data_IF_511346946793
#
_entry.id   IF_511346946793
#
_cell.length_a   1.000
_cell.length_b   1.000
_cell.length_c   1.000
_cell.angle_alpha   90.00
_cell.angle_beta   90.00
_cell.angle_gamma   90.00
#
_symmetry.space_group_name_H-M   'P 1'
#
loop_
_entity.id
_entity.type
_entity.pdbx_description
1 polymer ?
#
# COMPACT_ATOMS: atom_id res chain seq x y z
N UNK A 1 -49.80 21.51 39.85
CA UNK A 1 -49.05 21.05 38.29
C UNK A 1 -48.27 21.46 37.85
N UNK A 2 -46.93 20.60 38.66
CA UNK A 2 -45.65 20.74 37.97
C UNK A 2 -44.31 20.13 38.61
N UNK A 3 -44.33 19.08 37.89
CA UNK A 3 -43.09 18.27 38.54
C UNK A 3 -42.39 17.31 37.50
N UNK A 4 -42.42 17.22 36.19
CA UNK A 4 -42.06 16.32 35.13
C UNK A 4 -41.21 16.86 33.85
N UNK A 5 -40.71 17.72 34.22
CA UNK A 5 -39.62 18.36 33.21
C UNK A 5 -37.87 18.03 33.49
N UNK A 6 -37.68 17.92 34.67
CA UNK A 6 -36.34 17.98 34.76
C UNK A 6 -35.22 16.71 34.27
N UNK A 7 -36.26 15.34 34.67
CA UNK A 7 -35.93 13.80 34.37
C UNK A 7 -35.74 13.60 32.82
N UNK A 8 -36.15 14.47 32.25
CA UNK A 8 -35.68 13.62 30.35
C UNK A 8 -34.75 14.95 29.78
N UNK A 9 -34.03 16.20 30.74
CA UNK A 9 -32.81 16.57 30.16
C UNK A 9 -32.10 15.89 30.21
N UNK A 10 -31.45 14.79 31.54
CA UNK A 10 -30.48 14.42 32.06
C UNK A 10 -30.55 13.11 31.13
N UNK A 11 -31.35 12.65 30.87
CA UNK A 11 -31.34 11.04 29.68
C UNK A 11 -30.45 11.46 27.89
N UNK A 12 -31.03 12.90 27.96
CA UNK A 12 -30.84 13.16 26.41
C UNK A 12 -29.72 13.52 26.51
N UNK A 13 -28.97 14.16 27.42
CA UNK A 13 -27.59 14.52 27.72
C UNK A 13 -26.34 13.44 27.66
N UNK A 14 -27.06 12.36 28.22
CA UNK A 14 -26.44 11.34 28.61
C UNK A 14 -25.89 10.56 27.09
N UNK A 15 -27.48 9.92 26.93
CA UNK A 15 -27.19 9.78 25.20
C UNK A 15 -26.42 10.46 24.08
N UNK A 16 -26.68 11.55 24.15
CA UNK A 16 -25.83 12.66 23.55
C UNK A 16 -24.43 12.64 23.66
N UNK A 17 -23.75 12.46 24.40
CA UNK A 17 -22.26 12.68 25.05
C UNK A 17 -22.12 11.15 24.81
N UNK A 18 -22.91 9.99 24.44
CA UNK A 18 -22.29 8.25 24.16
C UNK A 18 -22.49 8.55 22.75
N UNK A 19 -22.68 9.28 21.89
CA UNK A 19 -22.90 9.08 20.43
C UNK A 19 -22.06 10.16 19.72
N UNK A 20 -21.08 10.85 20.48
CA UNK A 20 -20.16 12.15 20.24
C UNK A 20 -18.79 11.01 20.00
N UNK A 21 -18.24 9.78 20.31
CA UNK A 21 -16.73 9.38 20.25
C UNK A 21 -16.94 8.22 19.26
N UNK A 22 -17.25 8.29 18.09
CA UNK A 22 -16.74 7.02 17.02
C UNK A 22 -15.44 7.74 17.13
N UNK A 23 -14.31 6.51 17.16
CA UNK A 23 -13.20 6.21 17.17
C UNK A 23 -12.97 6.71 15.72
N UNK A 24 -12.68 7.78 14.72
CA UNK A 24 -11.88 7.29 13.76
C UNK A 24 -10.81 6.58 13.82
N UNK A 25 -10.61 5.31 14.18
CA UNK A 25 -9.75 4.43 13.57
C UNK A 25 -9.38 4.99 12.42
N UNK A 26 -8.00 5.05 11.62
CA UNK A 26 -7.54 4.91 10.32
C UNK A 26 -7.06 3.77 10.30
N UNK A 27 -7.26 3.57 8.69
CA UNK A 27 -6.73 1.77 8.35
C UNK A 27 -5.64 2.43 7.84
N UNK A 28 -4.52 1.15 7.91
CA UNK A 28 -2.93 1.51 7.47
C UNK A 28 -2.70 0.42 7.11
N UNK A 29 -2.34 0.31 6.13
CA UNK A 29 -1.35 -0.53 4.87
C UNK A 29 -0.30 0.12 4.07
N UNK A 30 0.16 -0.96 3.34
CA UNK A 30 1.74 -0.72 2.43
C UNK A 30 1.29 -2.02 1.82
N UNK A 31 1.85 -1.61 0.41
CA UNK A 31 2.42 -2.60 -0.23
C UNK A 31 4.17 -3.31 -0.43
N UNK A 32 4.22 -4.57 0.24
CA UNK A 32 5.95 -4.89 0.38
C UNK A 32 6.49 -5.41 -1.04
N UNK A 33 5.72 -6.29 -1.63
CA UNK A 33 6.09 -7.02 -3.08
C UNK A 33 5.21 -6.40 -4.25
N UNK A 34 5.48 -5.86 -5.12
CA UNK A 34 6.68 -5.08 -5.22
C UNK A 34 6.68 -4.09 -4.03
N UNK A 35 7.72 -3.71 -3.77
CA UNK A 35 7.68 -2.44 -2.46
C UNK A 35 7.30 -1.40 -3.03
N UNK A 36 6.01 -0.51 -2.29
CA UNK A 36 5.63 0.94 -2.71
C UNK A 36 7.11 2.03 -2.82
N UNK A 37 6.88 3.19 -3.32
CA UNK A 37 8.25 4.07 -2.92
C UNK A 37 8.31 4.19 -1.95
N UNK A 38 7.36 5.04 -1.33
CA UNK A 38 7.66 4.87 0.46
C UNK A 38 8.20 3.38 1.32
N UNK A 39 7.97 2.65 0.99
CA UNK A 39 8.41 0.96 1.59
C UNK A 39 9.49 0.91 1.05
N UNK A 40 10.46 1.31 0.13
CA UNK A 40 11.60 0.27 -0.04
C UNK A 40 12.73 0.53 0.88
N UNK A 41 12.91 1.79 1.51
CA UNK A 41 14.07 1.77 2.67
C UNK A 41 13.90 0.59 3.55
N UNK A 42 12.57 0.09 4.28
CA UNK A 42 12.67 -1.34 4.71
C UNK A 42 12.78 -2.25 4.30
N UNK A 43 13.24 -2.46 3.29
CA UNK A 43 13.83 -3.54 2.58
C UNK A 43 15.25 -3.35 1.97
N UNK A 44 15.92 -2.13 2.60
CA UNK A 44 17.47 -2.24 2.24
C UNK A 44 17.86 -0.86 1.09
N UNK A 45 17.19 -0.87 0.26
CA UNK A 45 16.90 0.02 -0.63
C UNK A 45 17.86 1.47 -0.33
N UNK A 46 18.53 1.94 -0.87
CA UNK A 46 19.24 3.21 -0.87
C UNK A 46 17.55 4.44 -0.93
N UNK A 47 17.43 4.62 -0.55
CA UNK A 47 16.23 5.43 -0.64
C UNK A 47 15.64 6.24 0.72
N UNK A 48 15.03 7.60 0.53
CA UNK A 48 14.86 8.16 2.19
C UNK A 48 13.90 7.46 2.55
N UNK A 49 14.18 7.36 4.00
CA UNK A 49 12.72 6.63 4.47
C UNK A 49 11.31 7.30 5.13
N UNK A 50 10.83 6.62 4.45
CA UNK A 50 9.27 6.92 5.10
C UNK A 50 8.70 6.56 6.25
N UNK A 51 8.70 6.72 7.62
CA UNK A 51 8.32 5.75 8.30
C UNK A 51 6.91 5.84 8.50
N UNK A 52 5.92 6.98 7.95
CA UNK A 52 4.69 6.83 7.77
C UNK A 52 3.91 5.98 6.90
N UNK A 53 5.10 5.41 5.70
CA UNK A 53 4.96 4.73 4.13
C UNK A 53 3.52 3.61 4.34
N UNK A 54 2.91 2.84 5.53
CA UNK A 54 1.46 2.93 5.79
C UNK A 54 0.31 3.74 5.94
N UNK A 55 1.02 5.02 5.46
CA UNK A 55 -0.59 6.47 5.72
C UNK A 55 -0.52 7.06 4.47
N UNK A 56 -0.71 6.01 3.29
CA UNK A 56 -0.58 6.83 2.77
C UNK A 56 -2.28 6.95 2.12
N UNK A 57 -2.72 8.19 2.55
CA UNK A 57 -3.89 7.48 2.63
C UNK A 57 -5.35 8.81 2.23
N UNK A 58 -4.18 9.86 1.20
CA UNK A 58 -4.97 10.43 0.38
C UNK A 58 -4.69 12.05 1.07
N UNK A 59 -4.12 11.64 2.45
CA UNK A 59 -4.43 13.36 3.43
C UNK A 59 -5.38 12.76 4.50
N UNK A 60 -6.03 11.90 4.38
CA UNK A 60 -7.02 11.51 5.25
C UNK A 60 -8.50 11.50 4.93
N UNK A 61 -9.43 11.03 5.45
CA UNK A 61 -10.59 10.61 4.81
C UNK A 61 -11.78 12.25 4.19
N UNK A 62 -11.47 12.96 5.20
CA UNK A 62 -12.24 14.34 4.96
C UNK A 62 -11.83 15.62 4.25
N UNK A 63 -9.79 15.31 3.82
CA UNK A 63 -9.75 15.84 3.04
C UNK A 63 -9.56 15.72 1.62
N UNK A 64 -9.99 13.83 1.56
CA UNK A 64 -10.05 13.35 0.31
C UNK A 64 -11.55 14.03 0.35
N UNK A 65 -12.42 13.17 1.02
CA UNK A 65 -13.68 13.75 0.31
C UNK A 65 -14.64 14.74 0.52
N UNK A 66 -14.44 15.72 1.37
CA UNK A 66 -15.22 16.85 1.81
C UNK A 66 -13.90 18.20 1.23
N UNK A 67 -12.99 17.50 0.95
CA UNK A 67 -12.21 19.01 0.30
C UNK A 67 -12.04 18.93 -0.94
N UNK A 68 -11.35 17.91 -1.07
CA UNK A 68 -11.18 17.51 -2.51
C UNK A 68 -12.13 16.62 -3.80
N UNK A 69 -13.11 16.72 -2.74
CA UNK A 69 -13.99 15.99 -4.18
C UNK A 69 -14.09 14.21 -4.35
N UNK A 70 -13.06 13.40 -3.62
CA UNK A 70 -13.26 12.13 -3.45
C UNK A 70 -11.39 12.25 -4.53
N UNK A 71 -11.05 12.92 -4.45
CA UNK A 71 -9.86 12.97 -5.45
C UNK A 71 -8.36 12.62 -4.48
N UNK A 72 -7.80 11.98 -4.95
CA UNK A 72 -6.65 11.16 -3.99
C UNK A 72 -5.18 11.52 -5.43
N UNK A 73 -4.20 11.77 -4.92
CA UNK A 73 -2.78 11.49 -5.64
C UNK A 73 -2.90 9.94 -6.01
N UNK A 74 -2.04 9.66 -7.33
CA UNK A 74 -2.18 8.42 -7.60
C UNK A 74 -1.24 7.16 -6.97
N UNK A 75 -0.10 8.16 -5.84
CA UNK A 75 0.56 7.20 -5.19
C UNK A 75 0.06 7.62 -3.85
N UNK A 76 -0.95 7.84 -3.52
CA UNK A 76 -1.44 7.94 -1.82
C UNK A 76 -1.69 9.57 -1.84
N UNK A 77 -0.67 10.39 -1.99
CA UNK A 77 -0.10 11.80 -1.34
C UNK A 77 -2.14 12.69 -1.83
N UNK A 78 -2.05 13.41 -1.17
CA UNK A 78 -2.81 14.33 -0.82
C UNK A 78 -3.19 15.46 -2.27
N UNK A 79 -4.49 15.13 -2.21
CA UNK A 79 -5.04 15.67 -4.16
C UNK A 79 -4.44 16.83 -3.86
N UNK A 80 -4.13 17.92 -3.22
CA UNK A 80 -4.18 19.40 -3.03
C UNK A 80 -2.61 19.39 -2.28
N UNK A 81 -2.03 18.77 -2.25
CA UNK A 81 -0.79 18.82 -1.68
C UNK A 81 0.70 18.21 -2.29
N UNK A 82 1.90 18.43 -1.53
CA UNK A 82 2.83 17.86 -2.84
C UNK A 82 2.86 16.12 -2.58
N UNK A 83 3.61 16.01 -4.02
CA UNK A 83 3.26 14.58 -4.31
C UNK A 83 4.68 13.77 -4.14
N UNK A 84 4.40 13.36 -3.04
CA UNK A 84 6.23 12.98 -2.18
C UNK A 84 6.35 11.66 -3.46
N UNK A 85 5.18 10.83 -3.11
CA UNK A 85 5.67 9.34 -3.91
C UNK A 85 5.25 9.44 -5.45
N UNK A 86 5.14 10.56 -6.06
CA UNK A 86 5.21 10.87 -7.24
C UNK A 86 5.96 11.44 -8.46
N UNK A 87 6.54 11.25 -9.43
CA UNK A 87 7.47 11.88 -10.74
C UNK A 87 7.98 12.97 -9.59
N UNK A 88 9.22 13.40 -9.58
CA UNK A 88 9.78 14.61 -8.84
C UNK A 88 9.39 14.74 -7.72
N UNK A 89 8.99 13.92 -6.79
CA UNK A 89 9.05 13.97 -5.21
C UNK A 89 9.91 13.11 -4.58
N UNK A 90 10.84 13.25 -3.74
CA UNK A 90 11.47 12.36 -2.87
C UNK A 90 11.23 10.73 -2.96
N UNK A 91 10.28 10.50 -2.97
CA UNK A 91 10.39 8.92 -3.09
C UNK A 91 10.19 8.16 -3.99
N UNK A 92 9.60 8.87 -5.21
CA UNK A 92 10.13 8.28 -7.02
C UNK A 92 11.23 8.06 -7.43
N UNK A 93 12.57 7.54 -6.51
CA UNK A 93 13.75 7.43 -6.89
C UNK A 93 13.87 6.69 -8.54
N UNK A 94 13.26 6.33 -9.12
CA UNK A 94 12.90 5.72 -10.22
C UNK A 94 13.80 4.18 -10.47
N UNK A 95 13.60 3.53 -9.32
CA UNK A 95 14.34 2.46 -9.04
C UNK A 95 13.81 1.68 -9.48
N UNK A 96 13.76 0.62 -9.96
CA UNK A 96 12.97 -0.82 -10.92
C UNK A 96 13.12 -2.11 -9.76
N UNK A 97 11.73 -1.91 -8.91
CA UNK A 97 12.33 -2.58 -7.50
C UNK A 97 11.77 -4.39 -7.90
N UNK A 98 11.28 -4.79 -9.06
CA UNK A 98 10.82 -6.40 -9.72
C UNK A 98 11.04 -6.22 -10.99
N UNK A 99 11.80 -7.45 -11.63
CA UNK A 99 11.31 -7.50 -13.12
C UNK A 99 10.27 -8.72 -13.28
N UNK A 100 9.30 -9.02 -13.92
CA UNK A 100 8.31 -9.74 -14.68
C UNK A 100 8.53 -10.20 -16.03
N UNK A 101 7.46 -11.37 -16.29
CA UNK A 101 7.70 -11.83 -17.71
C UNK A 101 6.07 -11.30 -18.01
N UNK A 102 5.23 -10.69 -19.04
CA UNK A 102 3.75 -10.47 -19.46
C UNK A 102 3.31 -11.56 -19.22
N UNK A 103 2.41 -11.46 -18.87
CA UNK A 103 1.06 -12.68 -18.91
C UNK A 103 1.43 -13.50 -17.86
N UNK A 104 2.89 -13.41 -16.79
CA UNK A 104 2.45 -14.37 -15.26
C UNK A 104 1.98 -13.97 -14.62
N UNK A 105 1.49 -15.04 -13.53
CA UNK A 105 1.01 -14.73 -12.31
C UNK A 105 1.66 -14.54 -11.17
N UNK A 106 2.07 -13.56 -10.87
CA UNK A 106 2.38 -12.89 -10.04
C UNK A 106 1.66 -12.82 -8.57
N UNK A 107 2.63 -13.05 -7.02
CA UNK A 107 2.71 -12.84 -5.65
C UNK A 107 2.68 -11.34 -5.32
N UNK A 108 1.75 -10.75 -5.28
CA UNK A 108 1.85 -9.39 -4.69
C UNK A 108 1.05 -9.18 -2.77
N UNK A 109 2.50 -8.69 -2.15
CA UNK A 109 2.58 -8.67 -0.70
C UNK A 109 1.89 -7.42 0.08
N UNK A 110 1.09 -7.28 0.35
CA UNK A 110 0.16 -6.26 1.30
C UNK A 110 0.41 -6.62 2.45
N UNK A 111 0.67 -5.52 3.63
CA UNK A 111 0.72 -5.90 5.04
C UNK A 111 0.19 -4.92 5.10
N UNK A 112 -1.22 -5.46 5.94
CA UNK A 112 -2.03 -4.63 6.68
C UNK A 112 -1.70 -4.05 7.69
N UNK A 113 -1.61 -2.85 8.75
CA UNK A 113 -1.31 -2.98 10.30
C UNK A 113 -2.22 -2.16 10.78
N UNK A 114 -3.29 -1.71 10.38
CA UNK A 114 -4.98 -1.19 11.00
C UNK A 114 -6.09 -1.37 9.52
N UNK A 115 -6.72 -3.06 10.19
CA UNK A 115 -7.48 -3.45 9.04
C UNK A 115 -8.97 -2.71 9.45
N UNK A 116 -9.64 -2.23 7.71
CA UNK A 116 -10.92 -1.75 7.96
C UNK A 116 -12.11 -2.17 6.88
N UNK A 117 -11.67 -3.28 6.94
CA UNK A 117 -12.52 -4.53 6.05
C UNK A 117 -12.30 -3.46 4.79
N UNK A 118 -13.20 -4.12 3.25
CA UNK A 118 -13.49 -3.44 2.55
C UNK A 118 -12.44 -4.19 1.00
N UNK A 119 -11.62 -3.85 0.13
CA UNK A 119 -11.09 -5.14 -1.02
C UNK A 119 -10.07 -3.86 -1.31
N UNK A 120 -8.97 -4.77 -1.75
CA UNK A 120 -7.98 -4.13 -2.51
C UNK A 120 -7.89 -4.53 -3.61
N UNK A 121 -7.11 -3.07 -5.08
CA UNK A 121 -7.43 -3.56 -5.98
C UNK A 121 -6.10 -3.16 -7.04
N UNK A 122 -5.65 -3.78 -8.27
CA UNK A 122 -4.13 -3.56 -8.51
C UNK A 122 -4.38 -2.60 -10.15
N UNK A 123 -3.27 -1.76 -10.04
CA UNK A 123 -3.39 -1.22 -11.55
C UNK A 123 -2.44 -1.62 -11.96
N UNK A 124 -2.23 -1.19 -13.51
CA UNK A 124 -0.59 -1.59 -14.07
C UNK A 124 -0.27 0.14 -15.23
N UNK A 125 0.43 0.90 -14.87
CA UNK A 125 0.65 1.82 -15.98
C UNK A 125 1.93 1.78 -16.78
N UNK A 126 1.83 1.43 -18.20
CA UNK A 126 2.90 1.48 -18.65
C UNK A 126 3.85 2.83 -19.02
N UNK A 127 4.69 3.29 -18.60
CA UNK A 127 5.58 4.91 -19.00
C UNK A 127 5.86 4.70 -20.22
N UNK A 128 5.41 4.59 -21.56
CA UNK A 128 6.50 4.34 -22.40
C UNK A 128 7.19 5.58 -23.24
N UNK A 129 7.71 6.46 -22.26
CA UNK A 129 8.86 7.17 -22.49
C UNK A 129 9.61 7.66 -21.06
N UNK A 130 10.86 7.45 -20.49
CA UNK A 130 11.46 7.40 -19.44
C UNK A 130 11.25 8.43 -18.20
N UNK A 131 10.89 9.37 -19.01
CA UNK A 131 10.04 10.86 -18.12
C UNK A 131 8.69 11.27 -17.85
N UNK A 132 7.61 10.39 -18.55
CA UNK A 132 6.88 10.76 -18.39
C UNK A 132 5.88 9.79 -17.26
N UNK A 133 5.58 10.68 -16.17
CA UNK A 133 4.51 10.68 -15.30
C UNK A 133 3.35 9.97 -15.48
N UNK A 134 3.28 8.86 -14.93
CA UNK A 134 1.98 8.22 -14.91
C UNK A 134 0.47 8.94 -14.84
N UNK A 135 -0.34 8.84 -14.96
CA UNK A 135 -1.64 9.35 -14.70
C UNK A 135 -2.87 8.67 -14.39
N UNK A 136 -3.73 9.05 -13.81
CA UNK A 136 -4.40 8.14 -13.55
C UNK A 136 -5.47 7.62 -14.50
N UNK A 137 -5.69 8.11 -15.59
CA UNK A 137 -5.96 7.52 -16.74
C UNK A 137 -5.86 6.19 -17.64
N UNK A 138 -4.02 6.11 -16.84
CA UNK A 138 -2.89 4.88 -17.68
C UNK A 138 -3.71 4.04 -16.46
N UNK A 139 -3.90 4.46 -15.64
CA UNK A 139 -4.21 3.09 -14.66
C UNK A 139 -5.73 2.67 -14.73
N UNK A 140 -6.69 3.40 -14.87
CA UNK A 140 -7.72 3.24 -14.75
C UNK A 140 -7.63 2.17 -16.14
N UNK A 141 -7.56 2.81 -17.51
CA UNK A 141 -7.15 1.56 -18.67
C UNK A 141 -6.11 0.38 -18.16
N UNK A 142 -5.32 0.41 -16.73
CA UNK A 142 -4.96 -0.61 -16.31
C UNK A 142 -4.98 -1.59 -15.75
N UNK A 143 -6.29 -1.98 -15.23
CA UNK A 143 -7.02 -2.43 -14.06
C UNK A 143 -6.42 -4.18 -14.48
N UNK A 144 -5.47 -4.89 -13.16
CA UNK A 144 -5.38 -5.90 -13.66
C UNK A 144 -6.54 -6.63 -12.89
N UNK A 145 -6.48 -8.09 -13.15
CA UNK A 145 -7.24 -9.81 -12.83
C UNK A 145 -6.15 -10.40 -11.78
N UNK A 146 -6.91 -10.58 -10.79
CA UNK A 146 -6.42 -11.88 -9.79
C UNK A 146 -6.23 -12.95 -10.48
N UNK A 147 -6.16 -13.97 -9.91
CA UNK A 147 -5.60 -15.89 -10.72
C UNK A 147 -6.85 -15.96 -10.49
N UNK A 148 -7.91 -15.59 -9.73
CA UNK A 148 -9.69 -15.92 -10.02
C UNK A 148 -10.41 -15.69 -10.96
N UNK A 149 -10.03 -14.56 -11.64
CA UNK A 149 -10.70 -13.69 -12.75
C UNK A 149 -11.44 -12.69 -11.81
N UNK A 150 -11.42 -12.01 -10.61
CA UNK A 150 -11.72 -10.68 -10.32
C UNK A 150 -10.78 -10.23 -10.02
N UNK A 151 -11.45 -8.82 -10.18
CA UNK A 151 -10.71 -7.54 -10.01
C UNK A 151 -10.52 -7.25 -8.63
N UNK A 152 -10.59 -7.65 -7.60
CA UNK A 152 -10.48 -6.96 -6.26
C UNK A 152 -10.68 -8.83 -4.92
N UNK A 153 -9.71 -8.09 -4.65
CA UNK A 153 -9.32 -8.85 -3.44
C UNK A 153 -10.21 -8.58 -2.05
N UNK A 154 -10.84 -9.03 -1.74
CA UNK A 154 -11.82 -8.66 -0.53
C UNK A 154 -11.71 -9.30 0.90
N UNK A 155 -11.01 -7.60 1.76
CA UNK A 155 -10.67 -8.12 3.15
C UNK A 155 -11.93 -8.43 4.03
N UNK A 156 -12.48 -9.46 4.49
CA UNK A 156 -13.63 -9.49 4.81
C UNK A 156 -13.59 -10.01 6.15
N UNK A 157 -12.21 -10.22 6.62
CA UNK A 157 -11.73 -10.13 8.21
C UNK A 157 -11.47 -9.03 8.73
N UNK A 158 -11.31 -8.98 10.00
CA UNK A 158 -10.45 -7.86 10.93
C UNK A 158 -8.86 -8.59 11.08
N UNK A 159 -8.40 -9.27 10.71
CA UNK A 159 -7.21 -9.63 10.89
C UNK A 159 -6.08 -8.57 9.96
N UNK A 160 -5.00 -8.26 10.98
CA UNK A 160 -3.72 -7.38 10.87
C UNK A 160 -2.85 -8.44 10.05
N UNK A 161 -1.83 -7.80 9.10
CA UNK A 161 -0.58 -8.76 8.29
C UNK A 161 -0.49 -8.97 7.07
N UNK A 162 -0.20 -10.11 6.74
CA UNK A 162 0.58 -10.08 5.50
C UNK A 162 -1.04 -10.90 4.50
N UNK A 163 -1.32 -10.24 3.71
CA UNK A 163 -2.08 -10.85 2.60
C UNK A 163 -1.16 -10.92 1.02
N UNK A 164 -1.55 -12.13 0.87
CA UNK A 164 -0.29 -12.48 -0.53
C UNK A 164 -1.85 -12.36 -1.47
N UNK A 165 -1.73 -12.09 -2.54
CA UNK A 165 -2.46 -11.94 -3.77
C UNK A 165 -2.01 -12.03 -4.98
N UNK A 166 -2.69 -13.29 -5.76
CA UNK A 166 -2.21 -13.78 -6.73
C UNK A 166 -3.28 -12.82 -7.65
N UNK A 167 -1.95 -11.91 -8.92
CA UNK A 167 -2.47 -11.19 -9.85
C UNK A 167 -1.70 -11.74 -10.97
N UNK A 168 -2.69 -11.40 -11.90
CA UNK A 168 -2.36 -11.71 -13.26
C UNK A 168 -1.86 -10.39 -13.93
N UNK A 169 -0.31 -10.74 -14.51
CA UNK A 169 0.00 -9.40 -15.36
C UNK A 169 -0.85 -9.34 -16.48
N UNK A 170 -0.58 -8.56 -17.47
CA UNK A 170 -1.83 -8.24 -18.46
C UNK A 170 -0.66 -9.63 -19.67
N UNK A 171 -1.39 -10.32 -20.46
CA UNK A 171 -0.35 -10.57 -21.73
C UNK A 171 -0.35 -9.72 -22.62
N UNK A 172 1.26 -9.71 -23.24
CA UNK A 172 1.51 -8.91 -24.07
C UNK A 172 1.69 -7.34 -23.82
N UNK A 173 2.08 -6.96 -22.49
CA UNK A 173 2.14 -5.87 -22.32
C UNK A 173 3.46 -5.63 -21.92
N UNK A 174 4.39 -5.04 -22.42
CA UNK A 174 5.94 -4.98 -21.85
C UNK A 174 6.49 -3.43 -21.37
N UNK A 175 7.07 -3.20 -20.75
CA UNK A 175 7.60 -1.81 -20.22
C UNK A 175 9.12 -2.01 -19.36
N UNK A 176 10.02 -0.93 -19.48
CA UNK A 176 11.14 -0.97 -18.98
C UNK A 176 11.04 -0.79 -17.80
N UNK A 177 9.81 0.63 -17.29
CA UNK A 177 9.51 1.12 -16.40
C UNK A 177 7.81 1.16 -16.44
N UNK A 178 7.30 -0.13 -15.32
CA UNK A 178 5.45 0.00 -15.17
C UNK A 178 5.57 0.67 -13.65
N UNK A 179 4.46 1.43 -13.79
CA UNK A 179 4.26 1.47 -12.14
C UNK A 179 2.78 0.80 -11.68
N UNK A 180 2.77 -0.02 -10.88
CA UNK A 180 2.11 -0.83 -10.56
C UNK A 180 1.43 0.58 -9.30
N UNK A 181 0.16 0.26 -9.15
CA UNK A 181 -0.57 0.94 -8.33
C UNK A 181 -1.17 0.07 -7.72
N UNK A 182 -1.26 0.05 -6.26
CA UNK A 182 -2.30 -0.71 -4.87
C UNK A 182 -3.05 -0.03 -4.85
N UNK A 183 -4.15 0.23 -4.84
CA UNK A 183 -5.41 0.54 -4.02
C UNK A 183 -6.09 -0.25 -2.43
N UNK A 184 -6.81 0.42 -1.86
CA UNK A 184 -7.20 -0.44 -0.96
C UNK A 184 -8.34 0.73 -0.73
N UNK A 185 -9.47 0.59 -1.08
CA UNK A 185 -10.83 0.69 -0.68
C UNK A 185 -10.77 0.35 1.15
N UNK A 186 -11.04 0.90 1.93
CA UNK A 186 -11.73 0.92 3.76
C UNK A 186 -13.13 0.39 3.12
N UNK A 187 -13.64 -0.74 4.22
CA UNK A 187 -15.27 -1.06 4.18
C UNK A 187 -15.65 -1.00 5.51
N UNK A 188 -15.16 -0.34 6.35
CA UNK A 188 -16.13 -0.17 7.66
C UNK A 188 -16.57 1.34 8.20
N UNK A 189 -16.93 2.77 7.28
CA UNK A 189 -17.33 3.59 7.54
C UNK A 189 -19.18 3.48 6.92
N UNK A 190 -19.61 4.01 7.31
CA UNK A 190 -21.52 3.82 7.39
C UNK A 190 -21.72 5.05 6.27
N UNK A 191 -21.85 4.80 5.31
CA UNK A 191 -22.69 5.45 4.12
C UNK A 191 -23.93 4.76 3.29
N UNK A 192 -24.66 5.85 1.89
CA UNK A 192 -25.20 5.27 1.51
C UNK A 192 -24.85 4.65 0.04
N UNK A 193 -25.52 3.38 -0.67
CA UNK A 193 -25.52 3.16 -1.68
C UNK A 193 -25.97 3.96 -2.45
N UNK A 194 -25.19 4.46 -3.59
CA UNK A 194 -25.54 4.86 -4.87
C UNK A 194 -26.43 4.70 -5.60
N UNK A 195 -26.71 3.64 -5.88
CA UNK A 195 -27.47 2.34 -6.65
C UNK A 195 -28.99 2.22 -5.63
N UNK A 196 -28.94 2.12 -4.73
CA UNK A 196 -29.85 1.51 -4.11
C UNK A 196 -30.80 2.99 -3.39
N UNK A 197 -30.24 3.91 -2.84
CA UNK A 197 -30.01 4.75 -1.98
C UNK A 197 -30.32 4.48 -0.35
N UNK A 198 -29.83 3.24 0.19
CA UNK A 198 -29.83 2.56 1.34
C UNK A 198 -28.40 2.74 2.09
N UNK A 199 -28.83 3.19 3.40
CA UNK A 199 -27.89 3.02 4.17
C UNK A 199 -27.03 1.92 4.60
N UNK A 200 -25.19 1.73 4.00
CA UNK A 200 -25.30 0.11 4.93
C UNK A 200 -23.74 0.79 5.12
N UNK A 201 -23.11 -0.05 5.72
CA UNK A 201 -21.77 -0.04 6.14
C UNK A 201 -20.96 -0.60 4.47
N UNK A 202 -19.89 0.16 4.68
CA UNK A 202 -18.82 0.16 3.60
C UNK A 202 -19.89 0.65 1.96
N UNK A 203 -20.23 1.35 2.45
CA UNK A 203 -21.22 2.28 1.50
C UNK A 203 -20.98 3.44 0.92
N UNK A 204 -21.09 4.30 -0.18
CA UNK A 204 -20.53 5.68 -0.11
C UNK A 204 -19.04 6.16 0.00
N UNK A 205 -18.72 7.25 0.39
CA UNK A 205 -17.37 7.37 0.44
C UNK A 205 -16.96 6.77 1.41
N UNK A 206 -15.38 6.25 1.39
CA UNK A 206 -14.87 5.07 2.10
C UNK A 206 -13.12 5.87 2.47
N UNK A 207 -12.59 5.74 3.54
CA UNK A 207 -11.20 5.77 3.44
C UNK A 207 -10.20 5.06 2.36
N UNK A 208 -9.07 5.82 1.27
CA UNK A 208 -8.43 4.80 0.43
C UNK A 208 -7.15 5.20 0.81
N UNK A 209 -6.25 4.21 0.58
CA UNK A 209 -4.98 3.72 0.55
C UNK A 209 -4.26 3.77 -0.79
N UNK A 210 -3.48 4.40 -1.13
CA UNK A 210 -2.31 3.83 -2.23
C UNK A 210 -0.85 3.89 -2.41
N UNK A 211 -0.36 3.19 -2.86
CA UNK A 211 1.33 2.91 -3.39
C UNK A 211 1.35 2.70 -4.07
N UNK A 212 2.94 3.08 -4.84
CA UNK A 212 3.08 2.67 -6.47
C UNK A 212 4.45 2.20 -6.27
N UNK A 213 4.47 1.01 -7.06
CA UNK A 213 6.09 0.70 -7.36
C UNK A 213 6.44 0.33 -8.75
N UNK A 214 7.72 0.88 -8.57
CA UNK A 214 8.13 1.11 -10.20
C UNK A 214 8.78 -0.57 -10.76
N UNK A 215 8.16 -1.13 -11.75
CA UNK A 215 8.51 -2.59 -12.25
C UNK A 215 9.01 -2.69 -13.74
N UNK A 216 9.38 -3.49 -14.37
CA UNK A 216 10.04 -4.13 -15.29
C UNK A 216 8.72 -5.16 -15.96
N UNK A 217 8.42 -5.24 -16.99
CA UNK A 217 7.96 -6.49 -17.71
C UNK A 217 8.22 -6.42 -18.76
N UNK A 218 8.87 -7.68 -19.25
CA UNK A 218 9.82 -8.64 -20.58
C UNK A 218 9.07 -9.69 -21.70
N UNK A 219 9.07 -9.54 -22.29
CA UNK A 219 8.38 -10.87 -22.98
C UNK A 219 8.90 -12.01 -22.24
N UNK A 220 7.95 -13.18 -22.81
CA UNK A 220 8.00 -14.73 -22.18
C UNK A 220 9.25 -15.50 -23.19
N UNK A 221 9.38 -14.62 -24.32
CA UNK A 221 9.77 -15.53 -25.67
C UNK A 221 11.05 -14.79 -25.85
N UNK A 222 12.45 -15.10 -25.56
CA UNK A 222 13.49 -14.41 -26.07
C UNK A 222 14.47 -15.18 -25.28
N UNK A 223 15.40 -16.23 -26.28
CA UNK A 223 16.78 -16.69 -26.43
C UNK A 223 17.55 -15.52 -25.93
N UNK A 224 18.21 -15.36 -24.80
CA UNK A 224 19.33 -14.15 -24.70
C UNK A 224 20.51 -14.23 -25.90
N UNK A 225 20.18 -13.41 -27.01
CA UNK A 225 21.11 -13.13 -27.90
C UNK A 225 21.76 -11.28 -27.11
N UNK A 226 22.74 -11.75 -25.99
CA UNK A 226 23.36 -10.83 -25.17
C UNK A 226 23.76 -9.51 -26.91
N UNK A 227 23.24 -8.92 -27.05
CA UNK A 227 24.08 -6.91 -27.72
C UNK A 227 24.89 -6.92 -26.53
N UNK A 228 26.33 -6.91 -26.85
CA UNK A 228 27.27 -6.24 -26.12
C UNK A 228 26.35 -5.00 -26.04
N UNK A 229 26.15 -4.28 -25.73
CA UNK A 229 26.40 -2.42 -25.44
C UNK A 229 26.88 -2.11 -23.82
N UNK A 230 28.16 -1.48 -23.95
CA UNK A 230 29.36 -0.98 -22.88
C UNK A 230 28.19 0.51 -22.05
N UNK A 231 27.36 -0.19 -21.46
CA UNK A 231 26.83 0.79 -20.28
C UNK A 231 26.91 0.59 -19.15
N UNK A 232 27.96 1.86 -18.38
CA UNK A 232 28.52 1.91 -16.93
C UNK A 232 27.27 1.26 -16.13
N UNK A 233 27.57 0.16 -15.62
CA UNK A 233 25.97 -0.44 -14.88
C UNK A 233 26.24 -0.05 -13.24
N UNK A 234 25.73 0.90 -12.71
CA UNK A 234 25.93 0.59 -11.22
C UNK A 234 24.97 -0.76 -10.59
N UNK A 235 25.12 -2.03 -11.09
CA UNK A 235 25.07 -3.41 -10.92
C UNK A 235 24.60 -3.31 -9.16
N UNK A 236 23.55 -2.99 -9.01
CA UNK A 236 22.94 -4.22 -7.89
C UNK A 236 21.14 -4.17 -8.26
N UNK A 237 20.52 -5.02 -8.77
CA UNK A 237 19.56 -5.84 -8.31
C UNK A 237 19.50 -5.89 -6.80
N UNK A 238 18.55 -5.77 -6.22
CA UNK A 238 18.82 -6.58 -4.75
C UNK A 238 18.53 -8.61 -4.75
N UNK A 239 20.03 -8.37 -4.21
CA UNK A 239 19.51 -9.53 -3.69
C UNK A 239 18.25 -10.21 -3.23
N UNK A 240 17.42 -11.53 -3.36
CA UNK A 240 16.38 -12.03 -2.94
C UNK A 240 16.63 -11.61 -1.39
N UNK A 241 15.38 -10.82 -1.19
CA UNK A 241 14.86 -10.65 0.38
C UNK A 241 15.36 -12.50 1.04
N UNK A 242 16.19 -12.42 1.92
CA UNK A 242 16.71 -13.91 2.41
C UNK A 242 15.96 -13.70 3.95
N UNK A 243 14.94 -13.85 4.34
CA UNK A 243 14.28 -14.06 5.61
C UNK A 243 15.00 -14.83 6.79
N UNK A 244 15.40 -14.44 7.60
CA UNK A 244 16.09 -15.22 8.64
C UNK A 244 14.89 -15.77 9.79
N UNK A 245 15.12 -16.42 10.00
CA UNK A 245 13.80 -17.50 11.66
C UNK A 245 15.67 -17.63 12.63
N UNK A 246 14.91 -16.54 13.19
CA UNK A 246 15.39 -16.65 14.62
C UNK A 246 15.21 -17.70 16.29
N UNK A 247 15.47 -18.96 16.31
CA UNK A 247 15.33 -19.70 17.15
C UNK A 247 14.41 -19.50 18.21
N UNK A 248 14.68 -18.56 18.91
CA UNK A 248 14.33 -17.45 19.82
C UNK A 248 13.24 -17.02 20.22
N UNK A 249 12.47 -16.32 18.35
CA UNK A 249 11.78 -15.59 18.39
C UNK A 249 11.99 -13.90 18.08
N UNK A 250 13.58 -13.93 19.10
CA UNK A 250 13.83 -12.41 18.95
C UNK A 250 14.64 -11.60 17.94
N UNK A 251 13.81 -10.63 17.04
CA UNK A 251 14.60 -9.67 15.98
C UNK A 251 14.38 -8.55 16.33
N UNK A 252 15.80 -8.28 15.60
CA UNK A 252 16.17 -7.23 16.75
C UNK A 252 16.94 -6.21 14.76
N UNK A 253 17.11 -4.76 15.09
CA UNK A 253 17.21 -4.25 14.08
C UNK A 253 19.23 -4.60 13.93
N UNK A 254 19.51 -4.82 12.39
CA UNK A 254 21.10 -5.05 12.28
C UNK A 254 22.10 -3.28 12.35
N UNK A 255 23.35 -3.54 12.72
CA UNK A 255 23.88 -2.63 13.27
C UNK A 255 23.99 -1.43 12.43
N UNK A 256 23.45 -1.55 10.85
CA UNK A 256 23.25 -0.31 9.93
C UNK A 256 22.31 0.07 10.07
N UNK A 257 21.04 -0.04 10.88
CA UNK A 257 20.06 0.12 11.44
C UNK A 257 19.81 0.60 12.90
N UNK A 258 20.49 0.18 13.65
CA UNK A 258 20.81 0.38 14.67
C UNK A 258 20.92 1.76 15.85
N UNK A 259 20.58 2.40 14.82
CA UNK A 259 20.18 4.37 14.90
C UNK A 259 18.83 4.04 14.98
N UNK A 260 18.53 3.90 13.80
CA UNK A 260 16.93 4.03 14.02
C UNK A 260 16.24 3.60 15.15
N UNK A 261 15.08 4.36 16.32
CA UNK A 261 14.65 3.50 17.08
C UNK A 261 13.39 2.93 16.58
N UNK A 262 12.99 3.10 15.56
CA UNK A 262 11.57 2.43 14.37
C UNK A 262 12.08 1.09 13.99
N UNK A 263 12.92 1.23 13.39
CA UNK A 263 13.44 -0.42 13.04
C UNK A 263 13.54 -1.92 13.77
N UNK A 264 13.80 -1.91 15.40
CA UNK A 264 13.82 -3.17 15.94
C UNK A 264 12.51 -2.60 16.29
N UNK A 265 11.55 -1.81 16.51
CA UNK A 265 10.18 -2.52 16.64
C UNK A 265 9.73 -3.06 14.82
N UNK A 266 9.84 -2.34 13.93
CA UNK A 266 9.54 -3.21 12.54
C UNK A 266 9.80 -4.42 12.87
N UNK A 267 11.06 -5.00 12.86
CA UNK A 267 11.63 -6.18 13.43
C UNK A 267 10.80 -7.23 13.51
N UNK A 268 10.65 -6.54 14.98
CA UNK A 268 9.46 -7.35 16.08
C UNK A 268 7.94 -7.71 15.14
N UNK A 269 7.51 -7.17 14.98
CA UNK A 269 6.52 -7.15 14.29
C UNK A 269 6.15 -7.79 12.75
N UNK A 270 7.52 -7.17 11.93
CA UNK A 270 7.17 -7.90 10.78
C UNK A 270 7.89 -9.17 10.23
N UNK A 271 8.65 -9.79 11.31
CA UNK A 271 9.64 -11.08 11.10
C UNK A 271 8.43 -11.91 11.70
N UNK A 272 7.14 -12.37 12.53
CA UNK A 272 7.06 -13.48 12.74
C UNK A 272 5.48 -13.44 11.97
N UNK A 273 5.62 -11.98 10.62
CA UNK A 273 4.43 -12.59 9.62
C UNK A 273 5.12 -13.21 8.87
N UNK A 274 6.16 -13.71 8.64
CA UNK A 274 7.09 -13.72 7.42
C UNK A 274 7.59 -13.05 6.57
N UNK A 275 7.94 -12.05 6.84
CA UNK A 275 8.90 -10.82 6.24
C UNK A 275 10.06 -10.54 7.09
N UNK A 276 10.94 -10.80 7.38
CA UNK A 276 12.38 -10.59 8.32
C UNK A 276 13.57 -10.51 7.57
N UNK A 277 13.62 -9.87 6.50
CA UNK A 277 14.97 -9.53 6.16
C UNK A 277 16.37 -9.35 6.56
N UNK A 278 17.06 -10.37 6.47
CA UNK A 278 18.44 -10.39 6.66
C UNK A 278 19.36 -8.73 6.83
N UNK A 279 19.00 -8.16 5.94
CA UNK A 279 19.50 -6.64 5.70
C UNK A 279 19.44 -5.47 7.22
N UNK A 280 18.17 -6.02 7.20
CA UNK A 280 17.50 -5.23 8.51
C UNK A 280 17.02 -5.94 9.64
N UNK A 281 16.48 -6.96 9.56
CA UNK A 281 16.53 -8.03 11.27
C UNK A 281 18.08 -8.51 11.04
N UNK A 282 18.10 -8.64 12.26
CA UNK A 282 19.43 -9.81 13.08
C UNK A 282 18.44 -10.85 14.23
N UNK A 283 19.03 -11.54 14.57
CA UNK A 283 18.65 -12.49 15.91
C UNK A 283 18.99 -11.71 17.08
N UNK A 284 18.62 -11.20 17.61
CA UNK A 284 18.85 -10.57 19.58
C UNK A 284 19.05 -11.88 20.23
N UNK A 285 19.90 -11.45 21.09
CA UNK A 285 20.53 -12.04 22.27
C UNK A 285 19.39 -12.10 23.35
N UNK A 286 18.64 -13.30 24.04
CA UNK A 286 17.25 -12.90 24.76
C UNK A 286 18.26 -12.65 26.14
#
# INVERSE_FOLDING_TARGET
>A
MSANASFCGWLIAVVVCLCGVVPYVAGHGRILDPPGRSTMWRQGWNTPPNYDDNQLFCGGFDRQWNTNGGRCGICGDPYDGARDNEWGGPYATGIVVRHYRAGDIVTFVVEVTANHLGWFEFRLCTQDEPLTPATQTCLDNGLMTLADGTTRFMVTSWAVGLYNISVQLPAGVTCDKCLVQWKYHAGNSWGVDEATGEGCVGCGPQEEFYACADVKISDQGGTVSMPTTTTTTSTAAPTPVTNIVCPDGTYVATDTYAADPNMTPWCQNTCPTGYCPSSHCQCGTA
#
